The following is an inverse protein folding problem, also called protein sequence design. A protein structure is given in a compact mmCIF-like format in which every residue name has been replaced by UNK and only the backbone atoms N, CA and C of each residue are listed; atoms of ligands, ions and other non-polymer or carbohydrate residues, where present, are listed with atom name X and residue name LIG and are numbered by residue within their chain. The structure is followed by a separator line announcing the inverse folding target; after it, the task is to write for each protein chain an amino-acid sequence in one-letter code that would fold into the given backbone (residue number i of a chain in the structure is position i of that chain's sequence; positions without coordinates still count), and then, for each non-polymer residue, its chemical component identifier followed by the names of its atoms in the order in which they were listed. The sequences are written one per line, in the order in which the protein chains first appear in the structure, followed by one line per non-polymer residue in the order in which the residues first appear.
data_IF_885930026793
#
_entry.id   IF_885930026793
#
_cell.length_a   1.000
_cell.length_b   1.000
_cell.length_c   1.000
_cell.angle_alpha   90.00
_cell.angle_beta   90.00
_cell.angle_gamma   90.00
#
_symmetry.space_group_name_H-M   'P 1'
#
loop_
_entity.id
_entity.type
_entity.pdbx_description
1 polymer ?
#
# COMPACT_ATOMS: atom_id res chain seq x y z
N UNK A 1 -13.07 4.64 -5.20
CA UNK A 1 -12.07 5.35 -5.73
C UNK A 1 -10.68 4.07 -5.98
N UNK A 2 -10.34 3.48 -5.09
CA UNK A 2 -9.62 2.65 -4.97
C UNK A 2 -9.21 1.55 -6.42
N UNK A 3 -10.76 0.88 -6.00
CA UNK A 3 -11.15 0.13 -7.29
C UNK A 3 -11.26 0.83 -8.69
N UNK A 4 -11.65 1.78 -9.34
CA UNK A 4 -11.22 2.22 -10.24
C UNK A 4 -9.93 2.52 -10.91
N UNK A 5 -9.25 3.15 -9.98
CA UNK A 5 -7.54 3.39 -9.95
C UNK A 5 -7.10 1.90 -10.47
N UNK A 6 -7.56 0.89 -10.02
CA UNK A 6 -7.03 -0.09 -10.58
C UNK A 6 -7.73 -0.88 -12.13
N UNK A 7 -8.69 -0.63 -12.01
CA UNK A 7 -9.44 -0.95 -13.72
C UNK A 7 -8.29 -0.28 -14.19
N UNK A 8 -8.11 1.10 -14.30
CA UNK A 8 -7.99 1.78 -15.14
C UNK A 8 -6.27 1.03 -15.52
N UNK A 9 -5.35 0.96 -14.52
CA UNK A 9 -3.81 0.38 -14.70
C UNK A 9 -4.21 -1.12 -15.12
N UNK A 10 -5.36 -1.79 -15.18
CA UNK A 10 -5.55 -3.24 -15.71
C UNK A 10 -5.99 -2.74 -17.15
N UNK A 11 -6.62 -2.19 -17.64
CA UNK A 11 -6.96 -1.75 -18.87
C UNK A 11 -5.57 -0.97 -19.92
N UNK A 12 -4.92 0.10 -19.40
CA UNK A 12 -4.11 0.55 -19.92
C UNK A 12 -2.79 -0.39 -20.30
N UNK A 13 -2.68 -1.11 -19.05
CA UNK A 13 -1.60 -2.52 -19.61
C UNK A 13 -2.05 -3.23 -20.64
N UNK A 14 -3.05 -3.68 -20.82
CA UNK A 14 -3.85 -4.39 -21.89
C UNK A 14 -3.38 -3.86 -23.29
N UNK A 15 -4.04 -2.70 -23.22
CA UNK A 15 -3.48 -1.97 -24.40
C UNK A 15 -2.39 -1.47 -24.76
N UNK A 16 -1.53 -1.53 -23.80
CA UNK A 16 -0.24 -1.29 -23.84
C UNK A 16 0.64 -2.75 -24.58
N UNK A 17 0.20 -3.86 -24.05
CA UNK A 17 0.33 -5.18 -24.58
C UNK A 17 0.00 -5.48 -25.72
N UNK A 18 -1.10 -4.93 -26.30
CA UNK A 18 -1.37 -5.18 -27.76
C UNK A 18 -1.02 -4.82 -28.50
N UNK A 19 -0.70 -3.35 -28.04
CA UNK A 19 0.30 -2.41 -28.84
C UNK A 19 1.86 -2.92 -29.28
N UNK A 20 1.81 -3.63 -28.42
CA UNK A 20 3.45 -4.39 -28.74
C UNK A 20 3.44 -5.68 -29.40
N UNK A 21 2.46 -6.43 -29.62
CA UNK A 21 1.79 -7.08 -30.03
C UNK A 21 1.70 -6.89 -31.70
N UNK A 22 0.89 -5.83 -31.98
CA UNK A 22 0.77 -4.85 -32.96
C UNK A 22 1.89 -4.31 -34.02
N UNK A 23 2.92 -3.85 -32.80
CA UNK A 23 4.30 -3.59 -33.48
C UNK A 23 5.35 -4.76 -33.83
N UNK A 24 5.60 -6.01 -33.25
CA UNK A 24 6.19 -7.17 -33.80
C UNK A 24 5.64 -7.42 -34.52
N UNK A 25 3.96 -7.84 -34.87
CA UNK A 25 3.36 -8.36 -36.09
C UNK A 25 3.71 -7.47 -37.29
N UNK A 26 4.49 -6.28 -37.37
CA UNK A 26 4.65 -5.35 -38.90
C UNK A 26 3.39 -4.81 -39.07
N UNK A 27 2.10 -4.48 -38.74
CA UNK A 27 0.81 -4.14 -38.92
C UNK A 27 0.73 -2.95 -38.79
N UNK A 28 1.98 -1.94 -38.37
CA UNK A 28 1.85 -0.91 -37.58
C UNK A 28 3.23 0.19 -37.82
N UNK A 29 2.87 1.29 -38.15
CA UNK A 29 4.36 2.51 -38.69
C UNK A 29 4.43 2.20 -37.17
N UNK A 30 6.37 1.99 -36.97
CA UNK A 30 6.96 1.67 -35.61
C UNK A 30 7.01 2.81 -35.15
N UNK A 31 7.34 4.26 -35.49
CA UNK A 31 7.35 5.09 -34.87
C UNK A 31 5.91 5.69 -33.68
N UNK A 32 5.07 5.84 -34.67
CA UNK A 32 3.38 5.66 -34.05
C UNK A 32 3.06 5.00 -32.85
N UNK A 33 3.32 3.82 -33.16
CA UNK A 33 3.51 2.46 -32.24
C UNK A 33 4.28 3.12 -30.76
N UNK A 34 5.85 3.59 -30.84
CA UNK A 34 6.51 3.59 -29.83
C UNK A 34 5.69 4.63 -28.76
N UNK A 35 5.60 6.00 -29.88
CA UNK A 35 5.19 6.81 -29.06
C UNK A 35 4.27 6.62 -28.29
N UNK A 36 3.01 6.18 -28.84
CA UNK A 36 1.73 5.50 -27.92
C UNK A 36 1.94 4.47 -26.89
N UNK A 37 3.05 4.08 -26.99
CA UNK A 37 3.67 2.77 -25.92
C UNK A 37 3.48 3.57 -24.66
N UNK A 38 4.72 4.90 -25.28
CA UNK A 38 5.70 5.83 -24.33
C UNK A 38 4.47 6.48 -23.37
N UNK A 39 3.38 7.35 -24.21
CA UNK A 39 2.20 7.67 -23.43
C UNK A 39 1.37 7.27 -22.32
N UNK A 40 1.65 5.52 -22.59
CA UNK A 40 0.80 4.27 -22.40
C UNK A 40 1.27 4.22 -20.53
N UNK A 41 3.03 4.03 -21.01
CA UNK A 41 3.84 4.49 -19.58
C UNK A 41 4.01 5.07 -18.90
N UNK A 42 4.15 6.53 -19.07
CA UNK A 42 3.59 7.33 -18.21
C UNK A 42 2.76 7.22 -17.47
N UNK A 43 1.34 7.38 -18.30
CA UNK A 43 -0.11 7.14 -17.71
C UNK A 43 0.26 6.51 -16.81
N UNK A 44 0.46 4.58 -16.65
CA UNK A 44 0.77 4.01 -16.15
C UNK A 44 1.36 4.25 -14.54
N UNK A 45 2.64 4.64 -14.75
CA UNK A 45 3.42 5.23 -13.94
C UNK A 45 2.95 6.15 -13.21
N UNK A 46 2.35 7.25 -13.49
CA UNK A 46 1.43 8.45 -12.85
C UNK A 46 0.46 7.38 -12.25
N UNK A 47 -0.28 7.02 -12.73
CA UNK A 47 -1.68 5.58 -11.22
C UNK A 47 -1.02 4.62 -10.96
N UNK A 48 0.22 4.22 -11.33
CA UNK A 48 1.15 3.26 -10.26
C UNK A 48 1.26 4.24 -8.98
N UNK A 49 1.72 5.49 -8.76
CA UNK A 49 2.01 6.12 -7.75
C UNK A 49 0.92 6.44 -6.90
N UNK A 50 0.00 7.12 -7.67
CA UNK A 50 -1.33 7.43 -6.90
C UNK A 50 -1.90 6.19 -5.96
N UNK A 51 -1.82 5.06 -6.73
CA UNK A 51 -2.13 3.93 -5.97
C UNK A 51 -1.44 3.30 -4.72
N UNK A 52 -0.10 3.30 -4.76
CA UNK A 52 0.72 3.27 -3.41
C UNK A 52 0.24 4.24 -2.54
N UNK A 53 0.16 5.42 -2.73
CA UNK A 53 -0.12 6.51 -2.21
C UNK A 53 -1.83 6.30 -1.89
N UNK A 54 -2.68 5.78 -2.01
CA UNK A 54 -4.29 5.49 -1.87
C UNK A 54 -3.57 4.13 -0.49
N UNK A 55 -2.65 3.15 -0.89
CA UNK A 55 -2.29 2.04 -0.17
C UNK A 55 -1.74 2.72 1.54
N UNK A 56 -1.00 3.69 1.57
CA UNK A 56 0.06 4.15 2.05
C UNK A 56 -1.11 4.72 3.31
N UNK A 57 -2.10 5.76 2.80
CA UNK A 57 -2.78 6.25 3.74
C UNK A 57 -3.78 5.30 4.39
N UNK A 58 -4.58 4.51 3.36
CA UNK A 58 -5.80 3.31 4.24
C UNK A 58 -4.29 2.51 5.11
N UNK A 59 -3.15 2.78 5.17
CA UNK A 59 -2.37 1.70 6.08
C UNK A 59 -2.44 2.29 7.66
N UNK A 60 -2.23 3.64 7.16
CA UNK A 60 -1.81 4.71 8.35
C UNK A 60 -3.51 4.72 9.02
N UNK A 61 -4.59 4.83 8.28
CA UNK A 61 -5.89 5.04 8.87
C UNK A 61 -6.24 3.66 10.18
N UNK A 62 -5.71 2.46 9.33
CA UNK A 62 -5.80 1.24 10.05
C UNK A 62 -4.96 1.03 11.03
N UNK A 63 -3.64 1.58 11.15
CA UNK A 63 -2.81 1.40 12.49
C UNK A 63 -3.60 3.15 13.26
N UNK A 64 -4.09 4.03 12.88
CA UNK A 64 -4.98 4.73 13.71
C UNK A 64 -6.13 4.20 14.77
N UNK A 65 -6.78 3.15 13.47
CA UNK A 65 -7.76 2.43 14.09
C UNK A 65 -7.71 2.11 15.46
N UNK A 66 -6.10 0.81 15.03
CA UNK A 66 -6.25 -0.26 16.20
C UNK A 66 -5.42 0.79 17.86
N UNK A 67 -4.70 1.95 16.89
CA UNK A 67 -3.93 2.86 17.97
C UNK A 67 -5.89 3.04 18.73
N UNK A 68 -6.91 3.69 18.32
CA UNK A 68 -8.14 4.00 19.04
C UNK A 68 -8.45 2.71 19.82
N UNK A 69 -8.89 1.88 18.99
CA UNK A 69 -9.23 0.36 19.86
C UNK A 69 -8.45 -0.04 20.95
N UNK A 70 -6.97 0.35 21.23
CA UNK A 70 -6.29 -0.17 22.29
C UNK A 70 -6.72 0.87 23.42
N UNK A 71 -6.71 2.12 23.09
CA UNK A 71 -7.05 3.36 24.20
C UNK A 71 -8.26 3.34 24.58
N UNK A 72 -8.98 2.86 23.82
CA UNK A 72 -10.54 2.32 24.20
C UNK A 72 -11.03 1.36 25.05
N UNK A 73 -10.14 0.38 25.07
CA UNK A 73 -10.46 -1.44 25.63
C UNK A 73 -9.17 -1.30 26.87
N UNK A 74 -8.40 -0.55 26.77
CA UNK A 74 -6.95 -0.88 27.97
C UNK A 74 -6.37 0.82 28.16
N UNK A 75 -6.73 1.92 27.99
CA UNK A 75 -6.38 3.27 28.44
C UNK A 75 -5.34 3.24 27.91
N UNK A 76 -4.73 2.27 27.06
CA UNK A 76 -3.14 2.64 27.04
C UNK A 76 -3.16 2.23 25.39
N UNK A 77 -1.64 3.12 24.77
CA UNK A 77 -1.43 2.59 23.42
C UNK A 77 -1.30 1.15 23.02
N UNK A 78 -1.01 0.75 21.38
CA UNK A 78 -1.08 -0.18 21.28
C UNK A 78 0.47 -1.26 21.80
N UNK A 79 1.51 -0.04 21.57
CA UNK A 79 2.91 0.19 21.52
C UNK A 79 3.26 -0.33 23.15
N UNK A 80 2.53 -0.05 24.55
CA UNK A 80 2.47 0.06 26.18
C UNK A 80 1.91 -1.68 26.18
N UNK A 81 1.32 -2.00 25.14
CA UNK A 81 0.46 -3.12 25.18
C UNK A 81 1.35 -4.58 24.74
N UNK A 82 2.19 -4.56 23.85
CA UNK A 82 2.61 -5.39 22.71
C UNK A 82 4.24 -5.40 23.10
N UNK A 83 4.63 -4.06 24.09
CA UNK A 83 6.19 -4.28 24.34
C UNK A 83 5.71 -4.98 25.77
N UNK A 84 6.74 -5.98 26.22
CA UNK A 84 6.90 -6.39 26.84
C UNK A 84 7.34 -5.30 27.84
N UNK A 85 7.14 -5.23 29.37
CA UNK A 85 7.71 -4.33 30.02
C UNK A 85 9.16 -4.31 30.35
N UNK A 86 9.81 -2.94 30.01
CA UNK A 86 11.14 -3.30 30.54
C UNK A 86 11.40 -3.92 31.86
N UNK A 87 12.82 -4.58 31.73
CA UNK A 87 13.41 -5.60 32.65
C UNK A 87 13.34 -4.79 33.93
N UNK A 88 13.30 -3.26 34.41
CA UNK A 88 13.27 -2.28 35.50
C UNK A 88 11.85 -2.14 35.95
N UNK A 89 11.22 -2.57 34.92
CA UNK A 89 9.55 -1.91 35.34
C UNK A 89 9.03 -3.38 35.75
N UNK A 90 9.41 -4.88 35.47
CA UNK A 90 8.92 -5.68 35.41
C UNK A 90 9.57 -6.05 37.30
N UNK A 91 10.69 -5.51 37.63
CA UNK A 91 11.00 -5.56 39.00
C UNK A 91 10.97 -4.80 39.94
N UNK A 92 9.98 -3.96 39.86
CA UNK A 92 9.01 -2.88 40.40
C UNK A 92 7.58 -3.82 41.05
N UNK A 93 7.27 -5.25 39.99
CA UNK A 93 6.08 -5.56 40.14
C UNK A 93 6.11 -6.86 41.10
N UNK A 94 7.30 -7.27 42.07
CA UNK A 94 7.68 -8.09 42.59
C UNK A 94 6.35 -8.17 43.80
N UNK A 95 5.34 -9.03 43.28
CA UNK A 95 4.57 -8.95 44.74
C UNK A 95 5.14 -9.92 45.57
N UNK A 96 5.04 -9.73 46.99
CA UNK A 96 6.12 -10.44 47.73
C UNK A 96 5.38 -11.80 47.85
N UNK A 97 6.04 -12.69 47.40
CA UNK A 97 5.46 -14.64 47.79
C UNK A 97 5.56 -14.07 49.61
N UNK A 98 3.84 -14.36 49.78
CA UNK A 98 3.80 -15.07 51.11
C UNK A 98 4.03 -15.98 51.22
N UNK A 99 4.71 -16.19 53.06
CA UNK A 99 5.74 -17.51 53.07
C UNK A 99 4.71 -17.79 54.21
#
# INVERSE_FOLDING_TARGET
MATATIDRINDLSAKRSRLYSAAGSGRATKSGVLQRIGALTSELDELWELRRAERAGRREGVDLLIERSYQELYGRNVDDVISPPSVADAEHQKVPLAA
#
